data_IF_310357348919
#
_entry.id   IF_310357348919
#
_cell.length_a   1.000
_cell.length_b   1.000
_cell.length_c   1.000
_cell.angle_alpha   90.00
_cell.angle_beta   90.00
_cell.angle_gamma   90.00
#
_symmetry.space_group_name_H-M   'P 1'
#
loop_
_entity.id
_entity.type
_entity.pdbx_description
1 polymer ?
#
# COMPACT_ATOMS: atom_id res chain seq x y z
N UNK A 1 -53.40 -19.52 32.95
CA UNK A 1 -53.24 -18.12 33.86
C UNK A 1 -51.86 -17.90 34.47
N UNK A 2 -50.79 -17.56 34.25
CA UNK A 2 -50.60 -16.49 33.29
C UNK A 2 -49.07 -16.82 33.22
N UNK A 3 -47.98 -17.11 31.68
CA UNK A 3 -46.75 -16.98 31.62
C UNK A 3 -46.13 -15.66 31.64
N UNK A 4 -45.44 -16.07 32.86
CA UNK A 4 -44.19 -14.00 32.83
C UNK A 4 -43.31 -14.59 32.81
N UNK A 5 -42.77 -14.11 31.17
CA UNK A 5 -41.57 -13.64 30.25
C UNK A 5 -40.81 -12.43 31.29
N UNK A 6 -39.44 -12.55 31.69
CA UNK A 6 -39.07 -11.51 32.79
C UNK A 6 -37.89 -11.05 31.60
N UNK A 7 -37.29 -10.20 30.85
CA UNK A 7 -36.32 -9.71 30.30
C UNK A 7 -35.27 -8.74 31.67
N UNK A 8 -34.04 -9.08 31.75
CA UNK A 8 -33.48 -7.93 32.29
C UNK A 8 -32.63 -7.19 31.40
N UNK A 9 -32.87 -6.51 30.72
CA UNK A 9 -32.01 -4.94 30.63
C UNK A 9 -31.74 -4.03 31.83
N UNK A 10 -30.25 -3.75 31.97
CA UNK A 10 -29.77 -2.82 33.50
C UNK A 10 -30.30 -1.53 32.89
N UNK A 11 -30.83 -0.62 34.10
CA UNK A 11 -29.64 0.18 34.97
C UNK A 11 -29.68 0.09 36.31
N UNK A 12 -28.38 0.39 36.94
CA UNK A 12 -28.06 1.20 38.42
C UNK A 12 -29.58 1.47 39.68
N UNK A 13 -28.55 0.96 40.69
CA UNK A 13 -28.64 1.50 41.90
C UNK A 13 -30.17 1.73 42.50
N UNK A 14 -30.64 1.30 43.48
CA UNK A 14 -31.24 1.63 44.81
C UNK A 14 -31.95 0.44 45.91
N UNK A 15 -31.62 -0.05 47.03
CA UNK A 15 -31.55 -0.74 47.80
C UNK A 15 -32.67 -0.52 48.85
N UNK A 16 -34.01 -0.68 48.36
CA UNK A 16 -34.88 -0.26 49.67
C UNK A 16 -35.59 -1.80 49.82
N UNK A 17 -34.56 -1.79 51.58
CA UNK A 17 -35.06 -3.15 51.94
C UNK A 17 -36.27 -3.15 52.69
N UNK A 18 -37.37 -4.08 52.20
CA UNK A 18 -38.65 -4.24 53.48
C UNK A 18 -39.11 -5.90 53.45
N UNK A 19 -39.47 -6.09 54.53
CA UNK A 19 -39.89 -7.40 55.30
C UNK A 19 -38.80 -8.77 55.39
N UNK A 20 -38.27 -8.64 56.75
CA UNK A 20 -39.21 -10.08 57.49
C UNK A 20 -38.15 -11.23 57.41
N UNK A 21 -36.78 -10.97 57.53
CA UNK A 21 -35.91 -12.29 58.04
C UNK A 21 -35.21 -12.10 59.00
N UNK A 22 -35.43 -13.15 60.41
CA UNK A 22 -34.01 -13.01 61.38
C UNK A 22 -33.04 -12.77 61.02
N UNK A 23 -32.13 -11.82 62.01
CA UNK A 23 -30.88 -11.08 61.28
C UNK A 23 -29.66 -12.19 61.74
N UNK A 24 -29.68 -13.65 62.17
CA UNK A 24 -28.64 -14.27 62.06
C UNK A 24 -28.39 -15.09 61.32
N UNK A 25 -29.25 -15.34 60.17
CA UNK A 25 -29.11 -16.28 59.20
C UNK A 25 -29.12 -15.47 57.93
N UNK A 26 -29.35 -14.12 57.97
CA UNK A 26 -29.01 -13.43 56.77
C UNK A 26 -27.33 -13.36 56.33
N UNK A 27 -26.78 -12.66 57.18
CA UNK A 27 -24.74 -13.07 57.41
C UNK A 27 -24.58 -14.44 56.51
N UNK A 28 -24.82 -15.22 57.17
CA UNK A 28 -24.16 -16.74 56.48
C UNK A 28 -24.79 -17.00 54.88
N UNK A 29 -25.77 -16.62 54.59
CA UNK A 29 -26.26 -16.75 53.93
C UNK A 29 -25.68 -15.45 52.37
N UNK A 30 -25.19 -14.08 53.01
CA UNK A 30 -25.22 -13.20 52.24
C UNK A 30 -23.25 -13.73 52.00
N UNK A 31 -22.56 -14.29 53.56
CA UNK A 31 -21.17 -14.49 52.60
C UNK A 31 -21.42 -15.75 51.98
N UNK A 32 -22.04 -16.79 52.13
CA UNK A 32 -21.92 -18.11 50.98
C UNK A 32 -22.20 -17.47 49.63
N UNK A 33 -23.15 -16.31 49.45
CA UNK A 33 -23.03 -15.96 48.09
C UNK A 33 -22.25 -14.77 47.74
N UNK A 34 -21.74 -14.31 48.44
CA UNK A 34 -19.92 -13.33 48.09
C UNK A 34 -19.13 -14.29 47.92
N UNK A 35 -18.94 -15.25 48.53
CA UNK A 35 -17.87 -16.43 48.09
C UNK A 35 -18.26 -17.23 47.09
N UNK A 36 -19.23 -17.69 47.05
CA UNK A 36 -19.71 -17.74 45.58
C UNK A 36 -19.30 -16.96 43.99
N UNK A 37 -20.14 -15.75 44.57
CA UNK A 37 -19.87 -14.76 43.16
C UNK A 37 -17.95 -14.33 43.51
N UNK A 38 -17.44 -15.05 44.24
CA UNK A 38 -16.19 -14.38 44.14
C UNK A 38 -14.74 -15.03 43.04
N UNK A 39 -15.64 -16.47 42.90
CA UNK A 39 -14.74 -17.39 41.72
C UNK A 39 -15.23 -18.03 40.12
N UNK A 40 -16.49 -16.99 40.15
CA UNK A 40 -17.11 -16.84 38.54
C UNK A 40 -16.45 -15.98 38.13
N UNK A 41 -14.76 -16.39 37.68
CA UNK A 41 -14.41 -16.00 36.81
C UNK A 41 -14.82 -16.00 35.10
N UNK A 42 -15.88 -15.10 35.31
CA UNK A 42 -16.68 -15.40 33.28
C UNK A 42 -15.61 -15.49 32.78
N UNK A 43 -16.13 -17.36 32.25
CA UNK A 43 -15.21 -17.87 31.13
C UNK A 43 -15.47 -16.94 30.32
N UNK A 44 -14.06 -16.05 30.09
CA UNK A 44 -13.87 -15.60 28.73
C UNK A 44 -13.67 -16.25 27.16
N UNK A 45 -14.87 -16.13 26.43
CA UNK A 45 -14.92 -17.01 25.63
C UNK A 45 -13.97 -16.77 24.86
N UNK A 46 -12.96 -17.16 24.69
CA UNK A 46 -11.65 -17.17 23.83
C UNK A 46 -11.72 -16.89 22.47
N UNK A 47 -11.92 -16.20 21.71
CA UNK A 47 -12.75 -16.05 20.28
C UNK A 47 -11.62 -17.31 19.37
N UNK A 48 -12.01 -18.28 18.57
CA UNK A 48 -11.26 -18.85 18.22
C UNK A 48 -10.35 -18.49 17.07
N UNK A 49 -8.94 -18.82 16.98
CA UNK A 49 -8.34 -18.55 15.80
C UNK A 49 -8.27 -19.04 14.64
N UNK A 50 -8.90 -18.52 13.33
CA UNK A 50 -9.44 -19.13 12.56
C UNK A 50 -7.99 -19.24 11.40
N UNK A 51 -8.00 -20.86 10.72
CA UNK A 51 -6.71 -20.83 10.02
C UNK A 51 -7.18 -21.28 8.75
N UNK A 52 -6.86 -20.66 7.48
CA UNK A 52 -7.04 -20.91 6.11
C UNK A 52 -5.71 -20.99 5.23
N UNK A 53 -5.91 -21.56 3.98
CA UNK A 53 -4.72 -21.32 3.25
C UNK A 53 -4.97 -21.51 1.87
N UNK A 54 -4.55 -20.77 1.01
CA UNK A 54 -4.79 -20.33 -0.19
C UNK A 54 -3.26 -20.41 -1.24
N UNK A 55 -3.70 -21.90 -1.96
CA UNK A 55 -2.49 -22.09 -2.58
C UNK A 55 -2.74 -21.38 -4.13
N UNK A 56 -1.79 -21.04 -5.20
CA UNK A 56 -1.93 -20.48 -6.26
C UNK A 56 -2.20 -21.36 -7.24
N UNK A 57 -2.97 -20.60 -7.91
CA UNK A 57 -3.34 -21.80 -9.65
C UNK A 57 -2.22 -22.41 -9.67
N UNK A 58 -1.17 -21.83 -10.12
CA UNK A 58 0.15 -22.23 -10.12
C UNK A 58 1.03 -21.42 -9.87
N UNK A 59 2.51 -21.64 -9.53
CA UNK A 59 3.70 -21.32 -9.46
C UNK A 59 4.50 -21.20 -9.97
N UNK A 60 4.47 -20.13 -10.76
CA UNK A 60 5.20 -19.25 -12.15
C UNK A 60 6.73 -18.87 -11.00
N UNK A 61 8.06 -19.28 -12.02
CA UNK A 61 9.15 -18.68 -12.12
C UNK A 61 9.26 -17.45 -11.63
N UNK A 62 9.19 -16.86 -13.48
CA UNK A 62 8.95 -15.53 -13.46
C UNK A 62 7.76 -15.14 -14.18
N UNK A 63 7.45 -14.12 -14.15
CA UNK A 63 6.43 -13.01 -14.72
C UNK A 63 6.61 -11.47 -15.69
N UNK A 64 6.72 -11.77 -16.88
CA UNK A 64 6.50 -10.29 -17.14
C UNK A 64 5.50 -9.60 -17.07
N UNK A 65 5.45 -8.28 -16.57
CA UNK A 65 5.19 -7.13 -15.76
C UNK A 65 5.39 -6.25 -16.58
N UNK A 66 4.19 -5.85 -16.67
CA UNK A 66 3.95 -4.16 -17.85
C UNK A 66 3.52 -3.18 -16.31
N UNK A 67 3.96 -2.30 -15.58
CA UNK A 67 3.79 -1.43 -15.24
C UNK A 67 3.67 -0.14 -15.70
N UNK A 68 2.03 0.69 -15.24
CA UNK A 68 1.89 1.73 -15.55
C UNK A 68 2.25 2.80 -14.68
N UNK A 69 3.15 2.69 -14.50
CA UNK A 69 4.12 3.86 -13.11
C UNK A 69 3.94 5.61 -13.12
N UNK A 70 3.01 5.75 -12.04
CA UNK A 70 2.60 6.97 -11.96
C UNK A 70 3.57 8.09 -11.59
N UNK A 71 3.73 9.37 -12.43
CA UNK A 71 4.85 10.32 -12.12
C UNK A 71 4.25 11.31 -11.33
N UNK A 72 4.69 11.32 -9.89
CA UNK A 72 4.44 12.85 -9.48
C UNK A 72 5.29 13.67 -9.82
N UNK A 73 4.03 14.75 -9.83
CA UNK A 73 4.42 15.95 -10.52
C UNK A 73 5.41 17.33 -10.05
N UNK A 74 6.21 16.86 -8.67
CA UNK A 74 6.83 17.12 -7.96
C UNK A 74 8.47 17.04 -7.80
N UNK A 75 9.35 18.08 -8.00
CA UNK A 75 11.00 18.13 -7.69
C UNK A 75 11.38 18.54 -6.39
N UNK A 76 11.67 17.48 -5.46
CA UNK A 76 12.44 17.93 -4.30
C UNK A 76 13.96 18.51 -4.12
N UNK A 77 14.19 19.24 -3.22
CA UNK A 77 14.94 19.95 -3.29
C UNK A 77 15.91 19.90 -1.33
N UNK A 78 17.17 19.80 -1.72
CA UNK A 78 17.95 20.31 -0.21
C UNK A 78 17.43 21.64 0.59
N UNK A 79 17.58 21.28 1.58
CA UNK A 79 17.84 22.52 2.99
C UNK A 79 18.47 23.14 2.41
N UNK A 80 18.26 24.69 2.54
CA UNK A 80 19.04 25.93 1.82
C UNK A 80 19.93 25.72 0.36
N UNK A 81 19.35 25.02 -0.51
CA UNK A 81 19.91 24.98 -2.04
C UNK A 81 18.65 25.37 -2.92
N UNK A 82 19.39 25.99 -3.36
CA UNK A 82 17.86 26.40 -5.09
C UNK A 82 18.37 25.46 -5.97
N UNK A 83 19.50 24.97 -6.06
CA UNK A 83 19.89 23.76 -7.44
C UNK A 83 19.20 22.85 -7.31
N UNK A 84 18.63 22.31 -8.61
CA UNK A 84 18.60 20.84 -8.77
C UNK A 84 19.48 19.71 -7.93
N UNK A 85 18.52 19.02 -7.63
CA UNK A 85 19.58 17.91 -6.60
C UNK A 85 20.48 17.18 -7.86
N UNK A 86 21.67 16.59 -7.02
CA UNK A 86 22.58 15.93 -8.25
C UNK A 86 21.55 14.33 -8.67
N UNK A 87 20.71 13.85 -7.60
CA UNK A 87 20.28 12.86 -7.97
C UNK A 87 18.98 12.97 -8.81
N UNK A 88 18.45 13.89 -9.57
CA UNK A 88 18.12 14.24 -10.75
C UNK A 88 19.15 14.04 -11.80
N UNK A 89 18.57 13.61 -12.76
CA UNK A 89 19.08 13.42 -14.35
C UNK A 89 19.51 14.77 -14.87
N UNK A 90 20.12 15.28 -15.10
CA UNK A 90 19.72 16.52 -16.07
C UNK A 90 20.82 16.41 -17.54
N UNK A 91 20.29 16.52 -18.68
CA UNK A 91 21.19 16.63 -19.39
C UNK A 91 21.96 18.04 -19.92
N UNK A 92 22.58 17.63 -21.12
CA UNK A 92 23.18 18.23 -21.53
C UNK A 92 22.14 18.96 -22.96
N UNK A 93 22.50 20.09 -23.63
CA UNK A 93 20.92 20.18 -25.04
C UNK A 93 21.56 19.15 -25.84
N UNK A 94 22.73 18.86 -26.43
CA UNK A 94 22.68 17.45 -27.25
C UNK A 94 21.92 16.21 -26.91
N UNK A 95 22.17 16.12 -25.36
CA UNK A 95 21.45 14.65 -25.35
C UNK A 95 19.99 14.81 -25.20
N UNK A 96 19.51 16.11 -24.76
CA UNK A 96 18.15 16.74 -25.07
C UNK A 96 17.62 16.47 -26.36
N UNK A 97 18.29 16.53 -27.34
CA UNK A 97 18.15 16.48 -28.90
C UNK A 97 17.42 14.87 -28.91
N UNK A 98 18.11 14.16 -28.30
CA UNK A 98 18.26 12.47 -28.95
C UNK A 98 17.21 12.18 -27.69
N UNK A 99 16.73 12.67 -26.54
CA UNK A 99 16.30 11.78 -25.64
C UNK A 99 14.76 11.94 -26.19
N UNK A 100 14.32 10.33 -25.13
CA UNK A 100 12.61 10.54 -25.62
C UNK A 100 12.21 9.16 -24.53
N UNK A 101 11.24 9.54 -24.38
CA UNK A 101 10.74 9.05 -22.85
C UNK A 101 10.45 7.26 -23.05
N UNK A 102 10.35 7.27 -24.19
CA UNK A 102 10.38 5.65 -24.61
C UNK A 102 11.74 4.80 -23.72
N UNK A 103 12.73 5.36 -24.07
CA UNK A 103 13.93 4.59 -23.60
C UNK A 103 14.22 4.33 -22.31
N UNK A 104 12.76 4.70 -21.26
CA UNK A 104 12.37 4.30 -20.08
C UNK A 104 11.73 3.58 -19.94
N UNK A 105 11.47 2.25 -20.97
CA UNK A 105 10.45 1.46 -20.55
C UNK A 105 11.04 0.24 -19.88
N UNK A 106 11.96 -0.04 -20.35
CA UNK A 106 13.06 -1.47 -20.16
C UNK A 106 14.63 -0.74 -19.22
N UNK A 107 14.12 -0.08 -18.22
CA UNK A 107 15.18 0.14 -17.21
C UNK A 107 15.56 -1.07 -16.51
N UNK A 108 17.26 -1.38 -16.83
CA UNK A 108 18.05 -2.15 -15.99
C UNK A 108 17.61 -1.48 -14.58
N UNK A 109 18.22 -2.54 -13.79
CA UNK A 109 18.12 -4.11 -13.59
C UNK A 109 16.51 -4.60 -14.00
N UNK A 110 16.58 -5.66 -14.64
CA UNK A 110 15.77 -6.18 -14.93
C UNK A 110 14.93 -7.23 -13.74
N UNK A 111 15.37 -7.41 -12.66
CA UNK A 111 15.31 -8.14 -11.99
C UNK A 111 14.79 -7.66 -10.77
N UNK A 112 13.41 -8.84 -9.98
CA UNK A 112 12.46 -8.09 -9.20
C UNK A 112 12.86 -6.97 -7.87
N UNK A 113 13.77 -7.25 -6.98
CA UNK A 113 14.28 -6.55 -5.81
C UNK A 113 14.66 -5.23 -6.32
N UNK A 114 14.54 -5.15 -7.41
CA UNK A 114 15.41 -3.75 -7.74
C UNK A 114 14.11 -3.09 -9.06
N UNK A 115 12.91 -2.81 -8.50
CA UNK A 115 12.08 -2.28 -8.50
C UNK A 115 11.66 -1.20 -8.38
N UNK A 116 11.97 -0.67 -7.20
CA UNK A 116 12.22 0.78 -6.93
C UNK A 116 13.39 1.57 -7.18
N UNK A 117 14.95 0.54 -7.80
CA UNK A 117 15.41 1.18 -8.89
C UNK A 117 15.11 1.50 -10.58
N UNK A 118 14.28 0.80 -10.99
CA UNK A 118 13.64 1.41 -12.35
C UNK A 118 12.75 2.64 -11.94
N UNK A 119 12.04 2.59 -11.38
CA UNK A 119 10.84 3.60 -10.46
C UNK A 119 11.81 5.09 -10.54
N UNK A 120 12.77 4.79 -9.51
CA UNK A 120 13.55 6.20 -9.25
C UNK A 120 14.36 6.26 -10.39
N UNK A 121 14.53 5.90 -11.17
CA UNK A 121 15.23 6.07 -12.78
C UNK A 121 14.57 6.66 -13.25
N UNK A 122 13.10 6.61 -13.37
CA UNK A 122 12.53 6.81 -14.22
C UNK A 122 11.94 8.66 -13.47
N UNK A 123 12.08 8.47 -12.03
CA UNK A 123 11.28 9.10 -11.69
C UNK A 123 12.49 10.70 -11.96
N UNK A 124 13.79 10.18 -10.95
CA UNK A 124 14.84 10.98 -11.37
C UNK A 124 15.35 11.63 -12.74
N UNK A 125 14.17 10.83 -13.89
CA UNK A 125 14.49 11.93 -15.37
C UNK A 125 12.62 12.43 -15.45
N UNK A 126 12.21 12.82 -14.50
CA UNK A 126 11.11 13.74 -14.84
C UNK A 126 11.58 14.91 -15.02
N UNK A 127 12.40 15.44 -14.78
CA UNK A 127 12.89 17.07 -15.78
C UNK A 127 12.75 16.67 -17.46
N UNK A 128 13.45 15.76 -17.61
CA UNK A 128 13.69 14.91 -19.13
C UNK A 128 12.41 14.79 -19.79
N UNK A 129 11.69 13.95 -18.96
CA UNK A 129 10.47 13.29 -18.98
C UNK A 129 9.49 14.72 -20.03
N UNK A 130 9.70 15.85 -18.76
CA UNK A 130 8.86 16.79 -19.16
C UNK A 130 8.89 17.96 -20.27
N UNK A 131 10.00 18.11 -20.24
CA UNK A 131 10.74 18.45 -21.15
C UNK A 131 10.65 18.27 -22.98
N UNK A 132 10.53 16.56 -22.89
CA UNK A 132 10.54 16.11 -24.39
C UNK A 132 8.70 16.17 -24.42
N UNK A 133 8.06 15.59 -23.62
CA UNK A 133 6.45 15.89 -23.57
C UNK A 133 6.47 17.44 -24.14
N UNK A 134 6.43 18.52 -23.71
CA UNK A 134 6.47 20.07 -24.08
C UNK A 134 7.26 19.94 -25.19
N UNK A 135 8.14 19.61 -25.70
CA UNK A 135 8.86 19.92 -26.90
C UNK A 135 7.52 19.29 -27.76
N UNK A 136 7.11 17.71 -27.97
CA UNK A 136 6.18 17.12 -29.24
C UNK A 136 4.99 17.85 -28.52
N UNK A 137 4.63 18.38 -27.63
CA UNK A 137 3.33 19.23 -28.05
C UNK A 137 3.40 20.79 -27.25
N UNK A 138 3.51 21.60 -28.68
CA UNK A 138 4.09 22.68 -28.35
C UNK A 138 2.94 24.29 -28.17
N UNK A 139 1.78 23.55 -27.68
CA UNK A 139 0.45 24.43 -27.41
C UNK A 139 0.74 24.08 -25.18
N UNK A 140 1.31 23.67 -25.03
CA UNK A 140 1.25 22.97 -23.21
C UNK A 140 2.15 24.29 -22.93
N UNK A 141 1.30 24.49 -22.30
CA UNK A 141 1.97 25.59 -20.80
C UNK A 141 2.31 24.84 -19.74
N UNK A 142 3.05 25.34 -18.55
CA UNK A 142 3.10 24.91 -17.19
C UNK A 142 3.20 25.84 -16.39
N UNK A 143 2.70 25.84 -14.92
CA UNK A 143 3.21 26.75 -13.70
C UNK A 143 4.37 25.68 -12.79
N UNK A 144 5.33 26.13 -12.57
CA UNK A 144 6.63 25.84 -11.69
C UNK A 144 5.63 26.63 -10.28
N UNK A 145 5.75 25.75 -9.14
CA UNK A 145 5.31 26.51 -7.98
C UNK A 145 6.33 26.03 -7.00
N UNK A 146 7.07 27.05 -7.17
CA UNK A 146 8.79 26.63 -5.55
C UNK A 146 8.14 26.77 -4.60
N UNK A 147 8.28 26.21 -2.98
CA UNK A 147 8.09 26.06 -2.20
C UNK A 147 9.37 25.75 -1.11
N UNK A 148 9.35 26.64 0.01
CA UNK A 148 10.47 26.25 0.60
C UNK A 148 9.88 26.99 2.66
N UNK A 149 9.72 26.22 3.40
CA UNK A 149 9.66 26.70 4.73
C UNK A 149 9.43 27.85 4.97
N UNK A 150 8.09 28.66 4.30
CA UNK A 150 7.82 30.18 4.80
C UNK A 150 8.76 31.09 3.91
N UNK A 151 9.66 30.79 3.06
CA UNK A 151 10.47 31.54 2.13
C UNK A 151 10.09 32.01 0.48
N UNK A 152 8.69 32.45 0.39
CA UNK A 152 8.77 32.11 -0.88
C UNK A 152 9.42 32.78 -2.03
N UNK A 153 10.37 33.96 -1.49
CA UNK A 153 11.22 34.17 -2.61
C UNK A 153 12.78 33.09 -2.85
N UNK A 154 12.68 32.37 -1.67
CA UNK A 154 13.66 30.71 -2.07
C UNK A 154 12.82 30.11 -2.58
N UNK A 155 11.36 29.82 -2.88
CA UNK A 155 10.71 28.95 -3.66
C UNK A 155 10.75 29.18 -4.89
N UNK A 156 10.61 30.54 -5.49
CA UNK A 156 10.23 31.24 -6.42
C UNK A 156 12.05 30.87 -7.07
N UNK A 157 13.00 31.27 -6.43
CA UNK A 157 14.28 30.65 -7.07
C UNK A 157 14.48 29.32 -7.64
N UNK A 158 14.09 28.14 -6.93
CA UNK A 158 14.05 27.07 -7.16
C UNK A 158 13.09 26.42 -8.33
N UNK A 159 12.39 26.96 -8.25
CA UNK A 159 10.99 27.22 -9.29
C UNK A 159 11.93 27.67 -11.22
N UNK A 160 12.73 28.86 -11.18
CA UNK A 160 13.25 29.38 -11.90
C UNK A 160 14.49 28.75 -12.43
N UNK A 161 15.27 27.88 -11.66
CA UNK A 161 15.84 26.77 -11.86
C UNK A 161 15.57 25.79 -12.77
N UNK A 162 14.43 25.49 -12.73
CA UNK A 162 13.58 24.19 -12.95
C UNK A 162 13.57 24.92 -14.28
N UNK A 163 13.16 25.94 -14.19
CA UNK A 163 12.08 26.77 -15.65
C UNK A 163 13.70 26.80 -16.61
N UNK A 164 14.68 27.35 -15.88
CA UNK A 164 16.04 28.13 -17.00
C UNK A 164 16.63 26.70 -17.38
N UNK A 165 16.64 24.99 -16.72
CA UNK A 165 16.95 23.97 -17.41
C UNK A 165 16.08 23.71 -18.48
N UNK A 166 14.83 23.64 -18.63
CA UNK A 166 13.87 23.37 -19.56
C UNK A 166 14.01 23.94 -20.46
N UNK A 167 14.22 25.49 -20.41
CA UNK A 167 14.47 26.73 -21.66
C UNK A 167 15.48 26.28 -22.39
N UNK A 168 16.97 26.26 -21.56
CA UNK A 168 18.42 26.18 -22.02
C UNK A 168 18.19 24.96 -22.89
N UNK A 169 17.76 23.29 -22.19
CA UNK A 169 18.50 22.89 -22.45
C UNK A 169 17.41 21.97 -23.59
N UNK A 170 16.20 22.16 -23.11
CA UNK A 170 15.23 21.36 -23.87
C UNK A 170 14.43 22.48 -25.30
N UNK A 171 15.04 23.82 -25.25
CA UNK A 171 14.65 24.17 -25.90
C UNK A 171 13.55 25.30 -25.70
N UNK A 172 12.59 25.07 -24.67
CA UNK A 172 11.16 25.97 -24.69
C UNK A 172 11.12 26.73 -24.54
N UNK A 173 10.35 27.03 -25.10
CA UNK A 173 9.76 29.16 -25.16
C UNK A 173 9.21 28.99 -23.77
N UNK A 174 10.17 30.24 -23.25
CA UNK A 174 9.96 30.62 -21.80
C UNK A 174 8.92 31.17 -21.60
N UNK A 175 8.21 31.29 -22.01
CA UNK A 175 6.34 31.87 -22.25
C UNK A 175 5.39 31.17 -21.89
N UNK A 176 5.99 29.60 -22.32
CA UNK A 176 5.39 28.66 -21.80
C UNK A 176 5.27 28.40 -20.88
N UNK A 177 6.38 28.96 -19.85
CA UNK A 177 6.56 28.51 -18.39
C UNK A 177 6.32 29.90 -17.18
N UNK A 178 5.61 29.25 -16.83
CA UNK A 178 5.24 30.22 -15.31
C UNK A 178 6.34 29.96 -14.05
N UNK A 179 7.08 30.87 -13.62
CA UNK A 179 7.32 30.04 -11.97
C UNK A 179 6.86 31.47 -11.50
N UNK A 180 6.77 30.99 -10.33
CA UNK A 180 6.32 31.26 -8.94
C UNK A 180 6.48 30.97 -7.43
N UNK A 181 7.15 31.35 -6.04
CA UNK A 181 7.01 31.07 -5.23
C UNK A 181 6.09 31.32 -3.72
N UNK A 182 6.23 29.82 -3.21
CA UNK A 182 5.18 29.79 -1.49
C UNK A 182 5.70 29.73 -0.78
N UNK A 183 4.46 30.21 0.17
CA UNK A 183 5.48 30.09 1.77
C UNK A 183 5.18 28.16 1.77
N UNK A 184 4.42 28.04 1.26
CA UNK A 184 3.92 26.35 1.33
C UNK A 184 3.52 25.59 -0.16
N UNK A 185 3.62 24.03 -0.32
CA UNK A 185 3.27 23.90 -1.49
C UNK A 185 1.63 23.77 -1.02
N UNK A 186 0.90 23.59 -2.43
CA UNK A 186 -0.32 23.26 -2.48
C UNK A 186 -0.93 22.36 -1.34
N UNK A 187 -0.18 21.17 -0.95
CA UNK A 187 -0.55 20.19 -0.05
C UNK A 187 0.95 19.92 0.28
N UNK A 188 0.87 20.64 1.88
CA UNK A 188 1.61 20.60 2.56
C UNK A 188 1.81 18.79 3.57
N UNK A 189 2.72 18.47 3.56
CA UNK A 189 3.36 17.46 4.29
C UNK A 189 3.23 17.90 6.06
N UNK A 190 3.72 19.33 6.28
CA UNK A 190 3.60 20.10 7.54
C UNK A 190 2.43 20.42 7.89
N UNK A 191 1.44 19.73 8.92
CA UNK A 191 0.12 19.62 9.19
C UNK A 191 0.37 20.73 10.72
N UNK A 192 -0.49 21.69 10.98
CA UNK A 192 -0.38 22.66 12.03
C UNK A 192 -0.71 21.66 13.31
N UNK A 193 0.29 21.75 14.21
CA UNK A 193 0.33 21.17 15.14
C UNK A 193 1.14 19.69 15.23
N UNK A 194 1.69 19.31 14.03
CA UNK A 194 2.88 18.64 13.87
C UNK A 194 3.82 18.75 14.87
N UNK A 195 4.34 17.92 15.52
CA UNK A 195 5.35 17.81 16.83
C UNK A 195 6.19 16.68 16.87
N UNK A 196 5.85 15.32 15.95
CA UNK A 196 6.70 14.57 15.83
C UNK A 196 7.31 14.54 14.02
N UNK A 197 8.59 13.75 13.88
CA UNK A 197 9.11 13.57 12.16
C UNK A 197 9.05 15.20 11.17
N UNK A 198 9.14 16.42 12.09
CA UNK A 198 9.29 17.42 11.66
C UNK A 198 10.23 18.06 10.58
N UNK A 199 11.34 16.99 10.53
CA UNK A 199 12.21 17.07 9.73
C UNK A 199 11.77 16.39 8.48
N UNK A 200 11.08 15.42 8.54
CA UNK A 200 11.28 14.51 7.00
C UNK A 200 9.80 15.30 6.96
N UNK A 201 9.13 16.00 7.36
CA UNK A 201 7.28 16.19 6.45
C UNK A 201 7.83 17.35 5.67
N UNK A 202 9.13 18.47 6.45
CA UNK A 202 9.47 19.72 5.69
C UNK A 202 10.63 19.20 4.52
N UNK A 203 11.29 18.49 5.06
CA UNK A 203 11.79 17.79 3.94
C UNK A 203 11.06 17.39 2.37
N UNK A 204 9.76 16.93 2.61
CA UNK A 204 8.45 16.84 1.74
C UNK A 204 8.08 18.05 1.36
N UNK A 205 8.50 19.67 2.06
CA UNK A 205 7.88 20.53 1.58
C UNK A 205 8.60 21.48 1.19
N UNK A 206 9.83 21.52 0.82
CA UNK A 206 10.74 21.93 0.09
C UNK A 206 10.97 21.22 -1.19
N UNK A 207 9.77 21.47 -2.76
CA UNK A 207 9.73 21.41 -3.71
C UNK A 207 9.46 22.43 -4.62
N UNK A 208 9.23 21.34 -6.10
CA UNK A 208 8.69 22.38 -7.09
C UNK A 208 7.75 21.67 -7.62
N UNK A 209 6.32 22.18 -7.35
CA UNK A 209 4.69 21.71 -7.99
C UNK A 209 5.03 22.12 -9.41
N UNK A 210 4.62 21.46 -10.44
CA UNK A 210 4.59 21.28 -12.31
C UNK A 210 2.94 20.97 -11.62
N UNK A 211 2.06 21.99 -12.58
CA UNK A 211 1.01 21.75 -12.77
C UNK A 211 0.79 22.92 -14.90
N UNK A 212 -0.35 21.71 -15.05
CA UNK A 212 -0.60 22.15 -16.21
C UNK A 212 -2.32 22.11 -16.52
N UNK A 213 -3.07 22.87 -17.41
CA UNK A 213 -4.49 22.02 -17.76
C UNK A 213 -4.03 21.20 -18.97
N UNK A 214 -2.78 20.90 -19.57
CA UNK A 214 -3.06 20.09 -20.73
C UNK A 214 -2.94 18.57 -20.51
N UNK A 215 -3.92 18.11 -20.98
CA UNK A 215 -3.90 16.30 -21.42
C UNK A 215 -3.23 15.89 -21.73
N UNK A 216 -2.63 16.50 -22.33
CA UNK A 216 -1.10 15.98 -23.29
C UNK A 216 0.12 15.57 -22.12
N UNK A 217 0.41 16.54 -21.01
CA UNK A 217 1.11 16.69 -19.56
C UNK A 217 0.29 15.73 -18.87
N UNK A 218 -0.92 15.69 -18.02
CA UNK A 218 -1.33 15.56 -17.21
C UNK A 218 -2.40 14.56 -17.75
N UNK A 219 -2.98 13.50 -16.07
CA UNK A 219 -3.77 12.32 -16.08
C UNK A 219 -4.54 13.11 -15.35
N UNK A 220 -6.26 13.27 -14.95
CA UNK A 220 -6.51 13.72 -13.94
C UNK A 220 -6.80 11.85 -12.97
N UNK A 221 -6.56 12.37 -11.95
CA UNK A 221 -6.66 11.48 -11.05
C UNK A 221 -7.25 12.02 -9.82
N UNK A 222 -8.42 11.27 -8.91
CA UNK A 222 -9.05 12.18 -8.24
C UNK A 222 -9.98 12.52 -8.77
N UNK A 223 -11.12 12.99 -7.72
CA UNK A 223 -12.39 13.93 -8.08
C UNK A 223 -11.98 15.01 -7.53
N UNK A 224 -11.05 15.75 -8.27
CA UNK A 224 -10.97 16.95 -7.62
C UNK A 224 -9.80 17.89 -8.63
N UNK A 225 -9.30 19.28 -8.48
CA UNK A 225 -8.50 19.34 -9.71
C UNK A 225 -7.00 19.32 -9.41
N UNK A 226 -6.60 18.13 -9.43
CA UNK A 226 -5.75 17.54 -9.05
C UNK A 226 -4.78 16.26 -10.04
N UNK A 227 -4.20 16.94 -11.03
CA UNK A 227 -3.84 16.40 -12.40
C UNK A 227 -2.32 15.57 -11.40
N UNK A 228 -1.93 14.81 -11.99
CA UNK A 228 -0.75 13.82 -11.77
C UNK A 228 -0.15 13.94 -13.64
N UNK A 229 1.40 14.16 -13.37
CA UNK A 229 2.10 13.50 -14.77
C UNK A 229 1.35 12.61 -15.61
N UNK A 230 1.45 12.34 -16.67
CA UNK A 230 0.80 11.12 -17.37
C UNK A 230 1.93 10.14 -17.17
N UNK A 231 1.53 8.50 -16.74
CA UNK A 231 2.65 7.79 -16.34
C UNK A 231 3.20 7.39 -17.68
N UNK A 232 4.20 6.80 -16.93
CA UNK A 232 5.36 6.01 -18.22
C UNK A 232 5.29 4.48 -17.60
N UNK A 233 5.47 3.68 -18.63
CA UNK A 233 4.94 2.23 -19.05
C UNK A 233 6.77 1.50 -18.66
N UNK A 234 6.57 0.91 -17.32
CA UNK A 234 8.10 -0.17 -16.83
C UNK A 234 7.65 -1.23 -17.48
N UNK A 235 8.23 -1.89 -18.19
CA UNK A 235 8.14 -3.79 -18.14
C UNK A 235 9.53 -4.12 -17.87
N UNK A 236 8.99 -5.18 -16.85
CA UNK A 236 9.81 -5.98 -16.65
C UNK A 236 9.43 -7.82 -16.50
N UNK A 237 10.84 -8.49 -15.99
CA UNK A 237 10.76 -10.03 -15.92
C UNK A 237 10.75 -9.86 -14.21
N UNK A 238 9.58 -10.08 -13.51
CA UNK A 238 9.51 -10.32 -12.18
C UNK A 238 9.98 -11.60 -12.04
N UNK A 239 11.02 -12.16 -11.22
CA UNK A 239 10.85 -13.38 -10.90
C UNK A 239 10.50 -13.57 -9.73
N UNK A 240 9.96 -15.04 -8.79
CA UNK A 240 9.17 -15.37 -8.23
C UNK A 240 8.14 -14.20 -7.85
N UNK A 241 6.79 -14.35 -8.49
CA UNK A 241 6.25 -13.30 -8.76
C UNK A 241 5.08 -13.70 -7.52
N UNK A 242 3.83 -12.13 -7.00
CA UNK A 242 3.16 -12.43 -6.35
C UNK A 242 1.97 -13.44 -6.25
N UNK A 243 1.95 -13.96 -7.43
CA UNK A 243 1.05 -15.01 -8.02
C UNK A 243 1.44 -16.19 -8.11
N UNK A 244 2.76 -16.71 -7.78
CA UNK A 244 3.25 -17.92 -7.17
C UNK A 244 3.13 -18.27 -5.82
N UNK A 245 3.08 -17.11 -4.62
CA UNK A 245 2.65 -17.59 -3.29
C UNK A 245 1.83 -18.27 -2.57
N UNK A 246 1.79 -18.53 -1.46
CA UNK A 246 0.86 -19.28 -0.79
C UNK A 246 0.29 -18.77 0.25
N UNK A 247 -1.21 -18.27 0.41
CA UNK A 247 -1.21 -17.20 1.35
C UNK A 247 -1.60 -17.94 2.66
N UNK A 248 -1.82 -17.72 4.28
CA UNK A 248 -1.88 -17.94 5.18
C UNK A 248 -2.41 -17.07 5.79
N UNK A 249 -3.80 -17.26 6.05
CA UNK A 249 -4.71 -16.26 6.83
C UNK A 249 -5.03 -16.73 7.86
N UNK A 250 -4.66 -15.91 9.19
CA UNK A 250 -4.53 -16.56 10.84
C UNK A 250 -5.85 -15.66 11.04
N UNK A 251 -6.87 -15.46 10.81
CA UNK A 251 -7.50 -14.35 11.13
C UNK A 251 -7.97 -13.87 12.95
N UNK A 252 -7.36 -12.81 13.61
CA UNK A 252 -7.66 -12.35 14.72
C UNK A 252 -6.22 -12.80 15.36
N UNK A 253 -5.13 -13.57 14.68
CA UNK A 253 -3.88 -13.19 15.71
C UNK A 253 -3.48 -11.94 16.07
N UNK A 254 -3.21 -11.01 15.69
CA UNK A 254 -2.71 -9.51 16.53
C UNK A 254 -3.72 -9.49 17.43
N UNK A 255 -4.79 -9.91 17.37
CA UNK A 255 -5.74 -9.94 18.57
C UNK A 255 -5.57 -11.20 19.78
N UNK A 256 -5.33 -12.18 19.67
CA UNK A 256 -5.26 -13.10 20.08
C UNK A 256 -4.11 -14.15 20.30
N UNK A 257 -3.21 -13.81 19.71
CA UNK A 257 -1.79 -14.78 19.72
C UNK A 257 -0.80 -13.20 20.23
N UNK A 258 0.37 -14.09 20.50
CA UNK A 258 1.56 -13.40 21.08
C UNK A 258 2.35 -13.62 19.83
N UNK A 259 2.46 -14.75 18.64
CA UNK A 259 2.72 -15.06 17.64
C UNK A 259 2.63 -16.33 17.00
N UNK A 260 2.74 -16.82 16.43
CA UNK A 260 2.36 -18.02 15.00
C UNK A 260 3.70 -18.50 14.10
N UNK A 261 3.92 -19.49 14.10
CA UNK A 261 4.65 -20.21 13.00
C UNK A 261 4.39 -21.43 12.00
N UNK A 262 4.77 -21.47 10.69
CA UNK A 262 4.20 -22.38 9.93
C UNK A 262 5.21 -23.76 9.86
N UNK A 263 5.04 -24.78 10.20
CA UNK A 263 5.45 -25.94 9.29
C UNK A 263 4.76 -26.79 8.62
N UNK A 264 5.77 -26.90 7.23
CA UNK A 264 5.19 -27.18 5.83
C UNK A 264 6.72 -28.28 5.46
N UNK A 265 5.43 -29.48 5.36
CA UNK A 265 6.32 -30.76 5.60
C UNK A 265 5.57 -31.33 3.75
N UNK A 266 6.82 -32.07 3.22
CA UNK A 266 6.51 -32.65 1.75
C UNK A 266 6.47 -34.60 2.26
N UNK A 267 5.83 -34.61 1.14
CA UNK A 267 5.70 -36.48 0.76
C UNK A 267 6.72 -36.84 1.78
N UNK A 268 7.86 -37.01 1.41
CA UNK A 268 9.33 -37.33 2.32
C UNK A 268 9.71 -37.34 3.88
N UNK A 269 8.79 -36.72 4.00
CA UNK A 269 8.82 -35.60 6.03
C UNK A 269 9.61 -34.50 5.80
N UNK A 270 10.29 -34.04 5.29
CA UNK A 270 11.06 -33.05 4.81
C UNK A 270 10.40 -31.70 5.46
N UNK A 271 10.42 -31.05 6.50
CA UNK A 271 10.16 -29.84 7.24
C UNK A 271 10.77 -28.56 7.09
N UNK A 272 10.11 -27.60 6.24
CA UNK A 272 10.48 -26.28 6.43
C UNK A 272 9.73 -25.50 7.34
N UNK A 273 10.46 -24.47 7.95
CA UNK A 273 9.81 -23.66 8.90
C UNK A 273 9.84 -22.26 8.75
N UNK A 274 8.91 -21.17 8.68
CA UNK A 274 8.40 -19.98 8.46
C UNK A 274 8.07 -19.21 9.49
N UNK A 275 8.27 -18.00 9.98
CA UNK A 275 7.72 -17.34 11.90
C UNK A 275 9.29 -17.19 12.15
N UNK A 276 8.85 -16.91 13.52
CA UNK A 276 7.35 -16.32 13.64
C UNK A 276 7.24 -15.04 13.14
N UNK A 277 5.76 -14.85 13.08
CA UNK A 277 4.43 -13.74 12.90
C UNK A 277 3.89 -13.44 14.09
N UNK A 278 2.92 -12.24 14.02
CA UNK A 278 1.97 -11.44 14.54
C UNK A 278 1.45 -11.32 14.02
N UNK A 279 1.38 -11.28 12.21
CA UNK A 279 0.04 -10.69 11.59
C UNK A 279 -0.88 -11.88 10.97
N UNK A 280 -1.96 -11.01 10.51
CA UNK A 280 -3.03 -11.73 10.54
C UNK A 280 -2.95 -12.39 8.93
N UNK A 281 -1.97 -12.44 8.07
CA UNK A 281 -1.73 -12.97 6.94
C UNK A 281 0.02 -13.17 6.57
N UNK A 282 0.58 -14.28 6.37
CA UNK A 282 1.64 -14.44 5.96
C UNK A 282 1.37 -15.15 4.32
N UNK A 283 2.71 -14.80 3.30
CA UNK A 283 2.81 -15.13 2.16
C UNK A 283 4.26 -15.19 1.82
N UNK A 284 3.77 -16.77 1.14
CA UNK A 284 5.32 -17.29 1.13
C UNK A 284 5.52 -18.17 -0.28
N UNK A 285 6.51 -17.73 -0.68
CA UNK A 285 6.82 -18.46 -1.71
C UNK A 285 6.61 -19.50 -2.42
N UNK A 286 5.53 -19.79 -3.42
CA UNK A 286 5.45 -21.31 -3.32
C UNK A 286 6.82 -21.89 -4.36
N UNK A 287 7.59 -20.71 -4.73
CA UNK A 287 8.74 -21.41 -5.26
C UNK A 287 9.94 -22.14 -4.55
N UNK A 288 9.74 -21.15 -3.45
CA UNK A 288 11.01 -21.82 -2.06
C UNK A 288 9.99 -22.95 -1.58
N UNK A 289 9.19 -23.06 -1.14
CA UNK A 289 8.14 -24.43 -0.71
C UNK A 289 8.66 -25.22 -1.51
N UNK A 290 8.35 -25.45 -3.26
CA UNK A 290 8.74 -26.49 -4.48
C UNK A 290 10.26 -26.77 -4.23
N UNK A 291 11.14 -25.80 -3.94
CA UNK A 291 12.09 -25.93 -4.31
C UNK A 291 12.64 -26.81 -5.20
N UNK A 292 13.46 -27.99 -5.80
CA UNK A 292 14.34 -28.41 -7.13
C UNK A 292 12.57 -28.89 -7.61
N UNK A 293 11.60 -29.32 -6.98
CA UNK A 293 10.27 -30.32 -7.43
C UNK A 293 9.22 -29.13 -8.59
N UNK A 294 8.85 -30.01 -9.43
CA UNK A 294 7.96 -29.97 -10.59
C UNK A 294 6.50 -29.73 -9.97
N UNK A 295 6.23 -30.52 -8.91
CA UNK A 295 5.21 -30.64 -8.27
C UNK A 295 5.18 -31.41 -6.58
N UNK A 296 4.14 -31.05 -5.61
CA UNK A 296 4.10 -31.28 -4.50
C UNK A 296 2.64 -31.57 -3.72
N UNK A 297 2.42 -32.45 -3.04
CA UNK A 297 1.24 -32.13 -1.83
C UNK A 297 2.14 -32.24 -0.35
N UNK A 298 1.73 -31.05 0.25
CA UNK A 298 2.12 -30.53 1.31
C UNK A 298 1.30 -30.52 2.77
N UNK A 299 1.57 -30.73 3.79
CA UNK A 299 1.15 -30.69 5.06
C UNK A 299 1.43 -29.92 5.46
N UNK A 300 0.40 -28.62 5.81
CA UNK A 300 0.45 -27.67 6.95
C UNK A 300 0.14 -27.28 8.40
N UNK A 301 0.98 -27.23 9.01
CA UNK A 301 0.79 -26.87 10.50
C UNK A 301 0.84 -25.69 10.91
N UNK A 302 0.15 -24.82 11.51
CA UNK A 302 0.62 -23.43 11.76
C UNK A 302 0.22 -23.50 13.49
N UNK A 303 0.84 -23.18 14.09
CA UNK A 303 1.85 -23.34 15.62
C UNK A 303 1.77 -21.97 15.88
N UNK A 304 0.58 -21.65 17.11
CA UNK A 304 0.43 -20.24 17.48
C UNK A 304 -0.02 -20.64 19.09
N UNK A 305 0.95 -19.31 19.60
CA UNK A 305 0.92 -19.14 21.36
C UNK A 305 -0.21 -17.74 21.58
N UNK A 306 -1.14 -18.54 22.43
CA UNK A 306 -2.23 -17.12 22.89
C UNK A 306 -1.50 -16.30 23.63
N UNK A 307 -2.34 -15.00 24.16
CA UNK A 307 -1.96 -14.21 25.01
C UNK A 307 -2.04 -14.60 26.35
N UNK A 308 -2.66 -15.33 26.43
CA UNK A 308 -2.85 -16.03 27.54
C UNK A 308 -1.89 -17.34 28.20
N UNK A 309 -0.99 -17.22 26.96
CA UNK A 309 0.25 -18.49 27.02
C UNK A 309 0.39 -20.17 26.85
N UNK A 310 -1.44 -20.25 26.18
CA UNK A 310 -1.99 -21.81 25.31
C UNK A 310 -1.03 -21.35 24.37
N UNK A 311 -0.73 -23.06 24.03
CA UNK A 311 -0.71 -23.48 22.51
C UNK A 311 -1.78 -23.77 22.12
N UNK A 312 -1.58 -23.11 20.67
CA UNK A 312 -2.95 -23.21 19.79
C UNK A 312 -1.85 -24.22 18.36
N UNK A 313 -2.69 -25.41 17.98
CA UNK A 313 -2.63 -25.95 16.45
C UNK A 313 -3.57 -26.05 15.29
N UNK A 314 -3.75 -25.67 14.44
CA UNK A 314 -4.34 -25.91 13.29
C UNK A 314 -3.97 -26.24 11.80
N UNK A 315 -4.18 -27.23 11.18
CA UNK A 315 -4.01 -27.96 9.94
C UNK A 315 -4.77 -27.71 9.07
N UNK A 316 -4.04 -27.95 8.01
CA UNK A 316 -4.35 -27.76 6.50
C UNK A 316 -3.13 -28.77 5.34
N UNK A 317 -3.89 -28.52 3.91
CA UNK A 317 -2.87 -29.06 3.02
C UNK A 317 -2.57 -28.29 1.82
N UNK A 318 -1.78 -28.42 0.98
CA UNK A 318 -1.58 -27.49 -0.27
C UNK A 318 -0.77 -28.23 -1.39
N UNK A 319 -1.61 -28.37 -2.59
CA UNK A 319 -1.22 -29.29 -3.97
C UNK A 319 -0.47 -27.98 -4.05
N UNK A 320 0.65 -27.95 -5.12
CA UNK A 320 1.93 -26.83 -5.71
C UNK A 320 2.42 -28.00 -6.90
N UNK A 321 2.23 -26.38 -8.44
CA UNK A 321 2.70 -27.04 -9.45
C UNK A 321 2.97 -25.93 -9.99
N UNK A 322 4.70 -26.23 -10.04
CA UNK A 322 5.73 -25.68 -11.04
C UNK A 322 5.09 -25.31 -12.52
N UNK A 323 5.16 -23.60 -12.68
CA UNK A 323 4.81 -23.30 -13.82
C UNK A 323 6.25 -22.55 -14.80
N UNK A 324 6.67 -23.21 -16.11
CA UNK A 324 7.72 -22.38 -16.76
C UNK A 324 6.97 -21.07 -17.59
N UNK A 325 6.18 -21.61 -17.93
CA UNK A 325 5.64 -21.15 -18.97
C UNK A 325 5.07 -19.16 -18.92
N UNK A 326 5.75 -18.29 -19.41
CA UNK A 326 5.49 -17.05 -19.77
C UNK A 326 4.57 -16.32 -20.26
N UNK A 327 3.34 -16.86 -20.73
CA UNK A 327 2.69 -16.53 -22.15
C UNK A 327 1.38 -15.48 -21.62
N UNK A 328 1.58 -14.51 -20.35
CA UNK A 328 0.41 -13.23 -20.17
C UNK A 328 1.29 -12.91 -19.23
N UNK A 329 1.01 -11.50 -19.61
CA UNK A 329 1.88 -10.19 -19.13
C UNK A 329 0.55 -9.92 -17.73
N UNK A 330 1.14 -10.03 -16.82
CA UNK A 330 0.66 -8.86 -15.84
C UNK A 330 0.64 -6.97 -16.28
N UNK A 331 -0.64 -6.71 -15.42
CA UNK A 331 -0.59 -5.32 -15.85
C UNK A 331 -0.59 -5.19 -14.32
N UNK A 332 0.30 -3.87 -13.77
CA UNK A 332 0.78 -2.75 -12.51
C UNK A 332 0.00 -1.65 -12.69
N UNK A 333 -0.90 -1.34 -11.45
CA UNK A 333 -0.90 0.38 -11.61
C UNK A 333 -0.90 -0.05 -10.17
N UNK A 334 -0.05 1.56 -9.74
CA UNK A 334 0.21 2.44 -8.61
C UNK A 334 -1.11 3.33 -8.60
N UNK A 335 -1.51 3.77 -7.33
CA UNK A 335 -2.76 4.58 -6.50
C UNK A 335 -1.77 5.52 -5.48
N UNK A 336 -0.93 7.00 -5.57
CA UNK A 336 -0.58 7.47 -5.40
C UNK A 336 -1.13 8.37 -4.25
N UNK A 337 -0.37 8.84 -2.43
CA UNK A 337 -1.37 9.43 -1.55
C UNK A 337 -0.30 10.80 -1.38
N UNK A 338 -1.03 11.99 -0.74
CA UNK A 338 -0.06 12.65 0.01
C UNK A 338 -0.17 12.56 1.26
N UNK A 339 0.90 12.96 2.10
CA UNK A 339 0.56 13.03 3.21
C UNK A 339 -0.50 13.52 4.31
N UNK A 340 -1.27 12.41 4.98
CA UNK A 340 -2.63 12.33 5.93
C UNK A 340 -3.51 13.55 5.33
N UNK A 341 -3.74 13.39 4.28
CA UNK A 341 -4.62 13.98 3.54
C UNK A 341 -6.17 13.47 3.31
N UNK A 342 -7.67 13.73 3.33
CA UNK A 342 -8.53 13.65 3.11
C UNK A 342 -8.99 13.00 1.90
N UNK A 343 -7.66 12.80 1.21
CA UNK A 343 -8.30 12.07 -0.17
C UNK A 343 -8.61 10.24 0.36
N UNK A 344 -9.73 9.90 0.39
CA UNK A 344 -10.05 8.83 0.37
C UNK A 344 -9.73 7.79 -0.81
N UNK A 345 -9.81 6.66 -1.05
CA UNK A 345 -9.39 5.91 -2.19
C UNK A 345 -11.19 6.52 -3.26
N UNK A 346 -11.93 6.75 -3.10
CA UNK A 346 -12.59 6.93 -3.47
C UNK A 346 -12.99 8.23 -4.69
N UNK A 347 -11.90 9.10 -4.31
CA UNK A 347 -11.49 10.09 -5.38
C UNK A 347 -10.67 9.25 -6.37
N UNK A 348 -9.88 8.04 -6.19
CA UNK A 348 -9.47 7.46 -7.59
C UNK A 348 -10.23 6.31 -8.28
N UNK A 349 -12.09 6.40 -7.58
CA UNK A 349 -13.55 5.87 -8.55
C UNK A 349 -12.82 5.57 -9.89
N UNK A 350 -13.02 6.45 -10.46
CA UNK A 350 -12.96 6.66 -11.98
C UNK A 350 -11.82 6.06 -12.65
N UNK A 351 -10.43 6.67 -11.99
CA UNK A 351 -9.61 5.62 -12.68
C UNK A 351 -9.34 3.97 -12.13
N UNK A 352 -10.02 3.64 -11.68
CA UNK A 352 -9.92 2.01 -10.80
C UNK A 352 -11.04 1.02 -11.85
N UNK A 353 -12.52 2.51 -12.40
CA UNK A 353 -13.82 1.68 -13.01
C UNK A 353 -12.88 2.11 -14.20
N UNK A 354 -12.69 3.12 -14.89
CA UNK A 354 -12.70 3.23 -16.21
C UNK A 354 -11.47 2.79 -16.73
N UNK A 355 -10.60 2.70 -16.24
CA UNK A 355 -9.37 2.49 -16.38
C UNK A 355 -8.52 1.47 -16.10
N UNK A 356 -8.65 0.48 -14.63
CA UNK A 356 -7.80 -0.77 -14.40
C UNK A 356 -9.05 -1.84 -14.47
N UNK A 357 -10.02 -1.48 -14.10
CA UNK A 357 -11.27 -2.72 -14.15
C UNK A 357 -11.45 -2.98 -15.79
N UNK A 358 -11.48 -2.07 -17.06
CA UNK A 358 -11.59 -2.77 -18.26
C UNK A 358 -10.76 -3.98 -18.75
N UNK A 359 -9.48 -4.00 -18.02
CA UNK A 359 -7.99 -4.69 -18.23
C UNK A 359 -8.31 -5.78 -17.22
N UNK A 360 -8.99 -6.11 -16.86
CA UNK A 360 -8.78 -7.31 -15.64
C UNK A 360 -10.01 -8.54 -16.45
N UNK A 361 -9.37 -9.42 -16.89
CA UNK A 361 -9.75 -10.66 -17.92
C UNK A 361 -10.49 -11.73 -17.27
N UNK A 362 -11.89 -12.42 -17.55
CA UNK A 362 -12.17 -13.07 -17.08
C UNK A 362 -11.26 -14.61 -16.23
N UNK A 363 -11.86 -14.83 -15.14
CA UNK A 363 -10.65 -16.07 -14.23
C UNK A 363 -9.48 -15.36 -13.72
N UNK A 364 -9.45 -13.74 -14.21
CA UNK A 364 -7.88 -13.23 -13.58
C UNK A 364 -8.46 -13.05 -12.18
N UNK A 365 -7.32 -12.92 -11.65
CA UNK A 365 -7.04 -12.74 -10.15
C UNK A 365 -6.14 -11.53 -10.09
N UNK A 366 -6.91 -10.18 -9.23
CA UNK A 366 -6.70 -9.05 -8.94
C UNK A 366 -5.47 -9.21 -7.33
N UNK A 367 -4.69 -8.59 -7.66
CA UNK A 367 -3.94 -8.30 -5.93
C UNK A 367 -4.07 -7.18 -5.73
N UNK A 368 -4.26 -6.78 -4.15
CA UNK A 368 -4.04 -5.21 -4.06
C UNK A 368 -3.27 -5.26 -2.57
N UNK A 369 -2.39 -4.50 -2.79
CA UNK A 369 -1.34 -4.22 -1.83
C UNK A 369 -1.31 -2.82 -1.10
N UNK A 370 -1.58 -2.27 -0.18
CA UNK A 370 -1.45 -1.33 0.43
C UNK A 370 -0.16 -0.90 1.74
N UNK A 371 0.41 0.08 1.00
CA UNK A 371 1.51 0.75 2.18
C UNK A 371 1.12 2.16 2.28
N UNK A 372 2.00 1.91 3.32
CA UNK A 372 2.24 3.21 3.93
C UNK A 372 3.82 3.95 3.96
N UNK A 373 4.41 5.44 4.44
CA UNK A 373 5.64 5.55 4.69
C UNK A 373 5.81 5.01 5.63
N UNK A 374 7.22 5.54 6.55
CA UNK A 374 7.63 5.23 7.99
C UNK A 374 7.33 6.42 8.78
N UNK A 375 6.22 7.38 8.53
CA UNK A 375 6.46 8.48 9.26
C UNK A 375 4.90 7.78 10.05
N UNK A 376 4.47 8.56 11.43
CA UNK A 376 3.39 8.33 12.34
C UNK A 376 3.40 6.64 12.61
N UNK A 377 2.61 6.87 13.58
CA UNK A 377 2.61 4.84 14.42
C UNK A 377 2.00 4.46 13.44
N UNK A 378 2.82 3.06 14.18
CA UNK A 378 2.89 2.11 13.09
C UNK A 378 1.05 1.10 13.13
N UNK A 379 0.28 1.31 14.25
CA UNK A 379 -0.52 0.96 14.05
C UNK A 379 -2.06 1.93 13.74
N UNK A 380 -1.48 3.07 13.10
CA UNK A 380 -2.36 3.83 12.40
C UNK A 380 -2.39 3.73 10.92
N UNK A 381 -0.93 3.74 10.97
CA UNK A 381 -0.16 3.32 9.19
C UNK A 381 -0.98 1.57 9.07
N UNK A 382 -0.72 0.58 9.56
CA UNK A 382 -1.35 -0.96 9.22
C UNK A 382 -2.97 -0.53 9.31
N UNK A 383 -4.15 0.03 9.65
CA UNK A 383 -5.44 0.57 9.64
C UNK A 383 -5.55 1.40 8.74
N UNK A 384 -4.49 2.42 8.20
CA UNK A 384 -4.38 3.22 7.26
C UNK A 384 -4.64 2.31 5.88
N UNK A 385 -3.34 1.64 5.74
CA UNK A 385 -3.16 0.69 4.29
C UNK A 385 -4.63 -0.37 4.28
N UNK A 386 -5.14 -0.87 5.57
CA UNK A 386 -6.09 -1.60 5.14
C UNK A 386 -7.20 -1.13 4.97
N UNK A 387 -7.53 -0.30 5.54
CA UNK A 387 -8.80 0.85 4.84
C UNK A 387 -8.65 1.16 3.48
N UNK A 388 -7.59 1.23 2.56
CA UNK A 388 -7.11 2.06 1.61
C UNK A 388 -7.51 0.63 0.49
N UNK A 389 -6.88 -0.73 1.10
CA UNK A 389 -6.62 -1.82 0.10
C UNK A 389 -8.54 -2.27 0.08
N UNK A 390 -9.03 -2.04 1.35
CA UNK A 390 -10.71 -2.63 1.01
C UNK A 390 -11.27 -1.96 0.30
N UNK A 391 -11.07 -0.67 0.47
CA UNK A 391 -11.62 0.60 0.09
C UNK A 391 -11.75 0.16 -1.65
N UNK A 392 -10.35 0.43 -2.31
CA UNK A 392 -9.88 -0.13 -3.39
C UNK A 392 -10.79 -1.58 -3.87
N UNK A 393 -10.63 -2.60 -3.10
CA UNK A 393 -11.09 -3.90 -3.75
C UNK A 393 -12.97 -3.65 -3.79
N UNK A 394 -13.17 -2.72 -2.91
CA UNK A 394 -14.89 -2.70 -2.86
C UNK A 394 -15.21 -2.31 -4.70
N UNK A 395 -14.29 -0.83 -5.04
CA UNK A 395 -14.80 -0.29 -5.99
C UNK A 395 -14.19 -0.85 -7.25
N UNK A 396 -13.43 -1.82 -7.27
CA UNK A 396 -13.25 -2.82 -8.13
C UNK A 396 -14.42 -3.83 -8.44
N UNK A 397 -14.78 -4.69 -7.37
CA UNK A 397 -16.06 -5.74 -7.24
C UNK A 397 -17.24 -4.95 -7.72
N UNK A 398 -17.44 -3.87 -7.28
CA UNK A 398 -18.41 -3.11 -7.71
C UNK A 398 -18.54 -2.79 -9.39
N UNK A 399 -17.49 -2.53 -9.56
CA UNK A 399 -17.35 -2.28 -11.16
C UNK A 399 -17.58 -3.01 -12.47
N UNK A 400 -16.83 -4.32 -11.69
CA UNK A 400 -17.10 -5.73 -12.21
C UNK A 400 -18.27 -6.02 -12.23
N UNK A 401 -19.09 -5.83 -11.10
CA UNK A 401 -20.66 -6.87 -10.53
C UNK A 401 -21.39 -6.10 -11.49
N UNK A 402 -21.19 -4.76 -11.86
CA UNK A 402 -21.95 -4.35 -13.48
C UNK A 402 -21.34 -4.24 -14.48
N UNK A 403 -20.57 -5.33 -15.05
CA UNK A 403 -19.75 -5.58 -16.10
C UNK A 403 -19.79 -7.53 -16.77
N UNK A 404 -19.64 -7.76 -17.69
CA UNK A 404 -20.36 -9.40 -18.07
C UNK A 404 -19.02 -10.22 -17.64
N UNK A 405 -18.29 -9.87 -16.41
CA UNK A 405 -16.81 -10.34 -16.83
C UNK A 405 -17.18 -11.84 -15.26
N UNK A 406 -16.74 -12.66 -15.08
CA UNK A 406 -17.17 -13.92 -14.49
C UNK A 406 -15.82 -14.74 -13.37
N UNK A 407 -15.54 -15.35 -12.41
CA UNK A 407 -14.67 -16.10 -11.94
C UNK A 407 -13.65 -14.98 -11.45
N UNK A 408 -13.56 -13.41 -11.41
CA UNK A 408 -12.49 -12.96 -10.63
C UNK A 408 -12.10 -12.86 -9.07
N UNK A 409 -11.16 -13.33 -9.26
CA UNK A 409 -10.54 -13.58 -7.40
C UNK A 409 -9.73 -12.35 -6.92
N UNK A 410 -9.73 -12.23 -5.62
CA UNK A 410 -8.82 -11.16 -4.96
C UNK A 410 -8.45 -11.43 -4.22
N UNK A 411 -6.91 -10.76 -4.16
CA UNK A 411 -5.89 -11.24 -2.84
C UNK A 411 -5.46 -9.61 -2.13
N UNK A 412 -5.70 -9.55 -1.38
CA UNK A 412 -5.47 -7.86 -0.39
C UNK A 412 -4.13 -8.36 0.55
N UNK A 413 -3.39 -7.31 0.73
CA UNK A 413 -2.66 -7.31 1.55
C UNK A 413 -2.41 -5.71 2.10
N UNK A 414 -2.04 -5.71 3.58
CA UNK A 414 -2.27 -4.30 4.18
C UNK A 414 -0.88 -4.57 5.16
N UNK A 415 0.34 -3.69 4.32
CA UNK A 415 1.76 -3.68 4.69
C UNK A 415 1.99 -3.13 5.83
N UNK A 416 1.13 -1.77 6.15
CA UNK A 416 1.19 -0.38 6.52
C UNK A 416 2.88 0.03 6.29
N UNK A 417 3.77 0.70 7.30
CA UNK A 417 4.86 1.26 6.85
C UNK A 417 5.95 0.16 7.37
N UNK A 418 5.73 -1.36 7.67
CA UNK A 418 6.29 -2.03 7.69
C UNK A 418 7.92 -2.10 6.51
N UNK A 419 9.26 -1.44 7.38
CA UNK A 419 10.26 -1.35 6.17
C UNK A 419 10.87 -2.75 5.70
N UNK A 420 10.27 -3.97 5.62
CA UNK A 420 10.80 -5.50 5.06
C UNK A 420 10.10 -5.10 3.84
N UNK A 421 9.02 -4.71 4.07
CA UNK A 421 8.15 -5.13 2.27
C UNK A 421 7.66 -3.47 1.66
N UNK A 422 8.02 -2.42 2.44
CA UNK A 422 7.92 -1.21 2.39
C UNK A 422 8.72 -0.92 0.42
N UNK A 423 7.84 -0.47 -0.55
CA UNK A 423 8.01 -0.30 -1.99
C UNK A 423 9.31 0.35 -2.14
N UNK A 424 9.85 1.37 -1.16
CA UNK A 424 10.79 1.74 -0.80
C UNK A 424 11.52 2.38 0.56
N UNK A 425 12.80 2.80 0.52
CA UNK A 425 13.39 2.68 1.75
C UNK A 425 13.14 3.52 2.73
N UNK A 426 12.42 4.79 2.09
CA UNK A 426 11.86 5.80 3.00
C UNK A 426 12.79 6.97 3.02
N UNK A 427 14.47 6.97 2.90
CA UNK A 427 15.35 8.23 3.07
C UNK A 427 14.97 9.33 2.48
N UNK A 428 14.53 9.41 0.91
CA UNK A 428 13.93 10.19 0.30
C UNK A 428 13.19 10.96 0.13
N UNK A 429 12.67 11.98 0.11
CA UNK A 429 11.00 12.25 0.32
C UNK A 429 10.30 12.06 -0.84
N UNK A 430 10.73 12.03 -2.08
CA UNK A 430 10.15 11.06 -3.15
C UNK A 430 10.35 9.78 -2.72
N UNK A 431 10.84 8.69 -2.24
CA UNK A 431 10.48 7.64 -1.93
C UNK A 431 9.59 7.20 -1.06
N UNK A 432 9.39 8.42 0.61
CA UNK A 432 8.38 8.21 1.17
C UNK A 432 6.79 8.72 0.34
N UNK A 433 6.82 9.44 -0.81
CA UNK A 433 5.76 9.78 -1.59
C UNK A 433 5.72 8.91 -2.26
N UNK A 434 5.88 7.70 -2.62
CA UNK A 434 5.95 6.83 -3.37
C UNK A 434 5.83 5.23 -2.49
N UNK A 435 6.02 5.17 -0.96
CA UNK A 435 5.37 4.34 -0.57
C UNK A 435 4.14 4.69 -0.20
N UNK A 436 3.54 5.67 -0.14
CA UNK A 436 2.29 6.37 0.34
C UNK A 436 1.14 5.64 -1.11
N UNK A 437 1.15 4.28 -1.14
CA UNK A 437 0.72 3.80 -2.20
C UNK A 437 -0.14 2.81 -1.97
N UNK A 438 -1.49 2.25 -3.11
CA UNK A 438 -1.99 0.94 -3.03
C UNK A 438 -1.03 0.73 -4.83
N UNK A 439 -1.24 -0.71 -4.54
CA UNK A 439 -0.35 -0.95 -5.68
C UNK A 439 -1.88 -2.03 -6.27
N UNK A 440 -2.10 -1.56 -7.00
CA UNK A 440 -2.73 -3.23 -7.92
C UNK A 440 -2.68 -3.89 -8.79
N UNK A 441 -2.17 -5.20 -9.09
CA UNK A 441 -1.94 -5.80 -9.82
C UNK A 441 -3.28 -7.09 -10.90
N UNK A 442 -3.03 -6.63 -11.71
CA UNK A 442 -3.48 -7.53 -13.14
C UNK A 442 -3.26 -8.77 -13.23
N UNK A 443 -3.56 -10.15 -13.01
CA UNK A 443 -2.78 -11.24 -13.72
C UNK A 443 -4.30 -12.41 -13.98
N UNK A 444 -3.71 -12.21 -15.20
CA UNK A 444 -4.52 -13.10 -16.12
C UNK A 444 -4.16 -14.43 -15.99
N UNK A 445 -5.12 -15.54 -16.10
CA UNK A 445 -5.75 -16.75 -15.95
C UNK A 445 -4.60 -17.46 -17.04
#
# INVERSE_FOLDING_TARGET
MKIYKINITSPLSRWTYFLGIPLSVGLAVALLFVIFMRDCKEAVVEREVQFSVRAPKSVPVERRVRESFPLRNYVFFEAGSTKIPNRYVTLTKSQALSFREEQLQEVQPKNRALRSVRQMTVYYNILNILGDRMKRSPRTIITLSGASENEPAFGKARAETVKAYLVDVFGIDGSRITAEGRDKPRIPSVVHGATKELALLQAGDRRVDIESSSSELMLQVGGGPHDMLKPVQIVAVVEDPMDSHVIFHVDGAKELLTSWSLEITDEQGKIQRFGPSTRDQESISGNSILGDRSQGDYKVVMLGQTKSGKLVSKESTVHLIRREDLKKEALRFSILFDFDQSKTIASYASFLTDVVTPLIQDSGLVVIHGHTDSIGEEVYNDSLSSQRVTDARSIIERAISSSAKKGITFETFACGGNIQVAPFDNYFPEERFYNRTVIVDIIPH
#
